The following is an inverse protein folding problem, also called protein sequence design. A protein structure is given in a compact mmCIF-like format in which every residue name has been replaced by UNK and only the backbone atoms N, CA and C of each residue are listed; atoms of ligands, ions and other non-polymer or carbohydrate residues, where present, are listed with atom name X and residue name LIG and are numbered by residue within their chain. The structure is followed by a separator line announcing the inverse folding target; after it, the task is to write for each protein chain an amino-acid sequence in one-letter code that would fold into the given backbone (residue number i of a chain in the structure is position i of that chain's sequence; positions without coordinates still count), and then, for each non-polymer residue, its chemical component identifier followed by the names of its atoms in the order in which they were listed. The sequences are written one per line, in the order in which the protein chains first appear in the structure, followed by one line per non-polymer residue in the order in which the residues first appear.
data_IF_784317576882
#
_entry.id   IF_784317576882
#
_cell.length_a   1.000
_cell.length_b   1.000
_cell.length_c   1.000
_cell.angle_alpha   90.00
_cell.angle_beta   90.00
_cell.angle_gamma   90.00
#
_symmetry.space_group_name_H-M   'P 1'
#
loop_
_entity.id
_entity.type
_entity.pdbx_description
1 polymer ?
#
# COMPACT_ATOMS: atom_id res chain seq x y z
N UNK A 1 -2.20 -5.72 -6.73
CA UNK A 1 -0.91 -6.39 -5.63
C UNK A 1 -0.39 -7.49 -5.42
N UNK A 2 -1.54 -8.31 -6.00
CA UNK A 2 -1.53 -9.56 -5.77
C UNK A 2 -2.36 -10.46 -7.26
N UNK A 3 -2.33 -9.43 -8.46
CA UNK A 3 -2.32 -10.17 -9.65
C UNK A 3 -2.18 -9.78 -10.64
N UNK A 4 -1.69 -10.04 -11.96
CA UNK A 4 -1.41 -9.50 -13.12
C UNK A 4 -2.19 -9.53 -14.31
N UNK A 5 -2.81 -8.91 -15.06
CA UNK A 5 -3.66 -9.09 -15.69
C UNK A 5 -3.62 -8.38 -17.12
N UNK A 6 -3.45 -9.27 -18.35
CA UNK A 6 -3.36 -8.81 -19.52
C UNK A 6 -4.59 -8.86 -19.96
N UNK A 7 -4.91 -7.17 -21.19
CA UNK A 7 -5.84 -6.67 -22.25
C UNK A 7 -5.11 -6.67 -23.09
N UNK A 8 -5.75 -6.55 -24.38
CA UNK A 8 -6.05 -6.20 -25.69
C UNK A 8 -7.04 -5.23 -25.88
N UNK A 9 -5.96 -3.53 -25.62
CA UNK A 9 -6.88 -2.72 -25.95
C UNK A 9 -7.06 -2.30 -27.82
N UNK A 10 -7.95 -1.00 -27.97
CA UNK A 10 -8.15 -1.02 -29.45
C UNK A 10 -7.59 0.13 -29.10
N UNK A 11 -6.59 0.90 -30.48
CA UNK A 11 -5.85 2.05 -30.29
C UNK A 11 -7.04 3.70 -29.83
N UNK A 12 -8.33 3.09 -30.08
CA UNK A 12 -9.72 4.02 -29.57
C UNK A 12 -9.79 4.62 -28.62
N UNK A 13 -8.93 3.11 -27.28
CA UNK A 13 -9.80 2.87 -26.10
C UNK A 13 -9.55 4.34 -25.31
N UNK A 14 -10.49 4.81 -24.50
CA UNK A 14 -10.40 5.80 -23.34
C UNK A 14 -9.76 4.89 -21.74
N UNK A 15 -8.76 5.96 -21.33
CA UNK A 15 -9.10 5.54 -20.08
C UNK A 15 -10.11 4.72 -19.30
N UNK A 16 -11.07 5.68 -19.69
CA UNK A 16 -12.03 5.24 -18.57
C UNK A 16 -12.55 4.02 -19.15
N UNK A 17 -12.77 3.59 -19.57
CA UNK A 17 -13.43 2.07 -20.69
C UNK A 17 -12.17 1.09 -20.13
N UNK A 18 -10.29 1.21 -20.07
CA UNK A 18 -9.94 0.30 -19.78
C UNK A 18 -9.61 0.34 -17.95
N UNK A 19 -10.18 1.24 -17.87
CA UNK A 19 -9.75 1.27 -16.03
C UNK A 19 -11.57 0.56 -15.67
N UNK A 20 -12.57 0.52 -16.31
CA UNK A 20 -13.72 -0.08 -15.76
C UNK A 20 -13.93 -1.31 -16.19
N UNK A 21 -12.87 -1.89 -17.12
CA UNK A 21 -12.42 -3.06 -17.67
C UNK A 21 -11.28 -4.13 -16.58
N UNK A 22 -10.55 -3.42 -15.98
CA UNK A 22 -10.08 -3.85 -15.12
C UNK A 22 -10.69 -4.00 -13.48
N UNK A 23 -11.86 -3.18 -13.29
CA UNK A 23 -12.58 -3.25 -12.17
C UNK A 23 -13.70 -3.95 -12.15
N UNK A 24 -14.24 -4.27 -13.17
CA UNK A 24 -14.87 -5.26 -13.55
C UNK A 24 -14.22 -6.71 -13.59
N UNK A 25 -13.20 -7.14 -13.48
CA UNK A 25 -12.42 -8.25 -14.04
C UNK A 25 -12.22 -8.58 -12.23
N UNK A 26 -11.81 -7.48 -11.58
CA UNK A 26 -11.08 -7.99 -9.85
C UNK A 26 -12.72 -7.73 -9.26
N UNK A 27 -13.45 -7.54 -9.86
CA UNK A 27 -15.04 -7.16 -8.99
C UNK A 27 -15.08 -5.91 -7.89
N UNK A 28 -14.51 -5.26 -7.98
CA UNK A 28 -14.19 -3.95 -7.26
C UNK A 28 -15.57 -2.92 -8.22
N UNK A 29 -16.17 -2.82 -6.85
CA UNK A 29 -17.04 -1.63 -7.18
C UNK A 29 -16.94 0.09 -6.80
N UNK A 30 -15.85 0.06 -5.66
CA UNK A 30 -15.68 1.27 -4.81
C UNK A 30 -14.23 2.15 -5.58
N UNK A 31 -14.85 2.33 -6.59
CA UNK A 31 -13.65 2.41 -7.72
C UNK A 31 -13.07 4.21 -7.70
N UNK A 32 -13.81 5.02 -6.53
CA UNK A 32 -13.23 6.21 -6.45
C UNK A 32 -11.95 6.35 -5.76
N UNK A 33 -11.74 5.40 -4.76
CA UNK A 33 -10.31 5.21 -4.42
C UNK A 33 -9.23 5.13 -5.40
N UNK A 34 -9.39 4.59 -6.65
CA UNK A 34 -8.60 3.72 -7.45
C UNK A 34 -7.85 4.48 -8.23
N UNK A 35 -6.70 3.94 -9.02
CA UNK A 35 -6.08 4.91 -10.39
C UNK A 35 -5.80 3.72 -10.89
N UNK A 36 -5.13 4.05 -12.18
CA UNK A 36 -4.21 3.63 -13.11
C UNK A 36 -2.60 4.37 -13.11
N UNK A 37 -1.72 4.02 -12.56
CA UNK A 37 -0.44 4.87 -12.68
C UNK A 37 0.36 3.97 -13.50
N UNK A 38 1.27 4.68 -14.71
CA UNK A 38 2.03 4.45 -15.41
C UNK A 38 3.19 5.50 -15.11
N UNK A 39 4.43 5.20 -16.22
CA UNK A 39 5.85 5.59 -16.25
C UNK A 39 5.17 6.20 -17.59
N UNK A 40 5.50 7.60 -17.84
CA UNK A 40 5.48 8.15 -18.81
C UNK A 40 6.74 8.35 -19.85
N UNK A 41 6.71 8.94 -20.53
CA UNK A 41 8.11 8.58 -21.68
C UNK A 41 9.30 9.60 -21.34
N UNK A 42 9.04 10.14 -20.38
CA UNK A 42 10.06 10.98 -19.46
C UNK A 42 10.36 10.39 -18.12
N UNK A 43 9.60 9.33 -17.87
CA UNK A 43 10.58 8.49 -16.38
C UNK A 43 9.39 9.04 -15.20
N UNK A 44 8.53 9.81 -15.05
CA UNK A 44 7.71 10.19 -14.52
C UNK A 44 6.61 9.22 -14.22
N UNK A 45 6.01 9.23 -12.75
CA UNK A 45 5.15 8.64 -12.03
C UNK A 45 3.20 9.29 -12.27
N UNK A 46 2.94 8.46 -13.56
CA UNK A 46 1.75 9.55 -13.85
C UNK A 46 0.46 8.49 -13.45
N UNK A 47 -0.43 9.50 -13.42
CA UNK A 47 -1.65 9.08 -13.40
C UNK A 47 -2.69 9.10 -14.53
N UNK A 48 -3.14 7.70 -14.74
CA UNK A 48 -4.06 7.56 -16.40
C UNK A 48 -5.50 8.41 -16.16
N UNK A 49 -5.17 8.69 -16.97
CA UNK A 49 -6.96 10.04 -17.51
C UNK A 49 -7.86 9.49 -17.76
N UNK A 50 -8.88 9.35 -16.85
CA UNK A 50 -10.19 8.86 -17.69
C UNK A 50 -10.81 9.12 -18.93
N UNK A 51 -11.03 10.66 -19.44
CA UNK A 51 -11.45 11.18 -20.28
C UNK A 51 -10.65 10.86 -21.54
N UNK A 52 -9.53 10.72 -21.46
CA UNK A 52 -8.66 10.85 -22.47
C UNK A 52 -7.95 9.44 -23.05
N UNK A 53 -7.93 8.99 -24.43
CA UNK A 53 -7.21 7.85 -25.33
C UNK A 53 -6.33 7.54 -24.43
N UNK A 54 -5.89 6.06 -24.21
CA UNK A 54 -5.05 5.44 -23.74
C UNK A 54 -3.72 5.60 -24.22
N UNK A 55 -3.54 5.87 -25.47
CA UNK A 55 -2.05 6.06 -26.70
C UNK A 55 -2.07 7.60 -26.74
N UNK A 56 -2.82 8.27 -26.08
CA UNK A 56 -2.69 9.37 -26.46
C UNK A 56 -1.82 10.22 -24.65
N UNK A 57 -1.65 9.55 -23.83
CA UNK A 57 -1.34 9.98 -22.77
C UNK A 57 -0.14 9.53 -22.53
N UNK A 58 0.91 9.55 -23.44
CA UNK A 58 2.66 9.74 -23.41
C UNK A 58 3.17 8.53 -22.65
N UNK A 59 2.47 7.01 -22.35
CA UNK A 59 2.83 6.24 -21.89
C UNK A 59 3.96 5.49 -22.66
N UNK A 60 5.18 5.12 -21.63
CA UNK A 60 6.58 4.20 -22.08
C UNK A 60 5.86 3.35 -22.84
N UNK A 61 6.52 3.78 -23.97
CA UNK A 61 6.69 2.51 -25.49
C UNK A 61 6.96 1.40 -25.04
N UNK A 62 6.76 0.42 -24.50
CA UNK A 62 7.03 -1.02 -24.22
C UNK A 62 6.01 -2.20 -24.57
N UNK A 63 6.48 -2.93 -24.93
CA UNK A 63 4.95 -4.17 -25.06
C UNK A 63 5.02 -5.30 -23.95
N UNK A 64 4.09 -5.75 -23.18
CA UNK A 64 2.86 -5.05 -22.99
C UNK A 64 2.91 -3.22 -22.32
N UNK A 65 2.09 -2.60 -22.95
CA UNK A 65 1.81 -1.64 -21.85
C UNK A 65 1.84 -1.81 -20.13
N UNK A 66 2.63 -1.00 -19.39
CA UNK A 66 2.78 -1.51 -17.97
C UNK A 66 1.80 -0.33 -16.95
N UNK A 67 1.16 -0.87 -16.65
CA UNK A 67 0.14 -0.38 -15.56
C UNK A 67 -0.02 -1.01 -14.58
N UNK A 68 0.13 0.24 -13.16
CA UNK A 68 -0.26 -0.45 -11.79
C UNK A 68 -1.58 0.06 -11.31
N UNK A 69 -2.50 -0.70 -11.40
CA UNK A 69 -3.58 -0.71 -10.14
C UNK A 69 -3.41 -0.02 -9.04
N UNK A 70 -3.70 0.57 -8.36
CA UNK A 70 -3.04 1.31 -6.99
C UNK A 70 -4.19 2.48 -6.81
N UNK A 71 -4.43 2.10 -5.13
CA UNK A 71 -5.15 3.76 -4.46
C UNK A 71 -4.78 4.76 -4.49
N UNK A 72 -4.90 5.74 -4.70
CA UNK A 72 -4.99 7.28 -5.13
C UNK A 72 -5.79 8.27 -4.36
N UNK A 73 -6.28 8.06 -3.80
CA UNK A 73 -7.09 8.68 -2.67
C UNK A 73 -7.42 7.44 -1.67
N UNK A 74 -7.07 7.48 -0.18
CA UNK A 74 -7.16 7.19 0.91
C UNK A 74 -8.41 7.52 1.67
N UNK A 75 -9.21 6.52 2.20
CA UNK A 75 -10.61 6.95 3.11
C UNK A 75 -9.81 7.73 4.66
N UNK A 76 -11.01 8.74 4.97
CA UNK A 76 -10.39 9.35 6.46
C UNK A 76 -10.86 8.13 7.56
N UNK A 77 -11.72 7.46 7.77
CA UNK A 77 -11.55 6.26 8.24
C UNK A 77 -12.13 4.88 7.75
N UNK A 78 -10.89 3.79 7.86
CA UNK A 78 -10.78 2.83 6.92
C UNK A 78 -11.78 1.40 7.47
N UNK A 79 -12.13 2.02 8.77
CA UNK A 79 -13.16 1.16 9.61
C UNK A 79 -14.47 1.13 9.35
N UNK A 80 -14.63 2.29 8.71
CA UNK A 80 -16.40 2.95 8.73
C UNK A 80 -16.55 2.80 6.99
N UNK A 81 -15.31 3.14 6.21
CA UNK A 81 -15.30 3.46 4.63
C UNK A 81 -15.11 2.30 3.83
N UNK A 82 -14.45 1.66 4.15
CA UNK A 82 -14.28 0.30 2.93
C UNK A 82 -15.08 -0.72 3.24
N UNK A 83 -15.88 -1.02 2.47
CA UNK A 83 -17.34 -2.09 2.61
C UNK A 83 -16.70 -3.25 2.03
N UNK A 84 -16.03 -3.14 0.77
CA UNK A 84 -15.23 -4.75 -0.32
C UNK A 84 -14.08 -5.81 0.14
N UNK A 85 -14.68 -6.64 0.81
CA UNK A 85 -13.31 -7.34 1.07
C UNK A 85 -12.11 -6.84 0.10
N UNK A 86 -12.37 -6.81 -0.92
CA UNK A 86 -11.03 -6.66 -2.19
C UNK A 86 -10.97 -5.50 -1.98
N UNK A 87 -11.54 -4.44 -1.62
CA UNK A 87 -11.06 -3.40 -1.28
C UNK A 87 -10.06 -2.96 -0.38
N UNK A 88 -10.54 -3.22 0.81
CA UNK A 88 -9.58 -3.61 2.31
C UNK A 88 -8.40 -4.37 1.88
N UNK A 89 -8.37 -5.50 1.10
CA UNK A 89 -6.98 -6.65 0.80
C UNK A 89 -6.62 -5.53 -0.06
N UNK A 90 -6.59 -4.58 -1.08
CA UNK A 90 -5.70 -4.06 -2.05
C UNK A 90 -5.02 -2.96 -1.23
N UNK A 91 -6.19 -2.06 -0.33
CA UNK A 91 -5.42 -1.31 0.52
C UNK A 91 -4.09 -1.70 1.75
N UNK A 92 -5.09 -2.90 2.00
CA UNK A 92 -3.58 -3.44 2.96
C UNK A 92 -2.48 -3.56 2.44
N UNK A 93 -2.40 -4.26 1.30
CA UNK A 93 -1.27 -4.80 0.56
C UNK A 93 -0.36 -3.51 0.21
N UNK A 94 -1.62 -2.67 -0.49
CA UNK A 94 -0.61 -1.47 -0.64
C UNK A 94 0.19 -0.87 0.49
N UNK A 95 -0.26 -0.31 1.95
CA UNK A 95 -0.20 -0.01 2.69
C UNK A 95 1.34 -0.33 3.69
N UNK A 96 0.63 -2.25 3.69
CA UNK A 96 1.87 -2.60 4.06
C UNK A 96 3.21 -2.67 2.42
N UNK A 97 3.47 -2.75 1.73
CA UNK A 97 4.34 -2.31 0.87
C UNK A 97 4.98 -0.96 1.02
N UNK A 98 3.95 0.16 1.36
CA UNK A 98 4.45 1.59 1.70
C UNK A 98 5.40 1.30 2.80
N UNK A 99 4.67 0.63 4.02
CA UNK A 99 5.27 0.51 5.76
C UNK A 99 6.88 -0.16 5.06
N UNK A 100 6.59 -1.35 4.43
CA UNK A 100 8.15 -1.90 4.37
C UNK A 100 9.37 -1.19 3.56
N UNK A 101 9.05 -0.69 2.55
CA UNK A 101 9.87 0.36 1.65
C UNK A 101 10.13 1.82 2.39
N UNK A 102 10.03 1.34 3.78
CA UNK A 102 10.25 2.61 4.54
C UNK A 102 9.61 4.05 3.71
N UNK A 103 8.23 4.07 2.55
CA UNK A 103 7.63 5.14 2.22
C UNK A 103 6.97 5.50 3.95
N UNK A 104 6.52 5.31 4.08
CA UNK A 104 5.86 5.41 5.19
C UNK A 104 6.48 5.02 6.54
N UNK A 105 6.90 6.31 7.49
CA UNK A 105 7.47 5.57 8.54
C UNK A 105 6.40 5.03 9.71
N UNK A 106 7.21 3.65 10.01
CA UNK A 106 6.61 3.38 10.96
C UNK A 106 7.67 2.65 12.22
N UNK A 107 7.20 3.17 13.14
CA UNK A 107 8.15 2.79 14.51
C UNK A 107 8.48 1.46 15.16
N UNK A 108 9.40 1.06 15.22
CA UNK A 108 9.51 -0.77 15.43
C UNK A 108 8.27 -0.97 16.26
N UNK A 109 8.08 -0.68 17.42
CA UNK A 109 7.01 -1.56 17.87
C UNK A 109 5.94 -2.10 17.09
N UNK A 110 5.27 -0.77 16.92
CA UNK A 110 4.35 -0.85 15.65
C UNK A 110 4.96 -1.70 14.42
N UNK A 111 5.49 -1.63 13.88
CA UNK A 111 5.91 -2.41 13.05
C UNK A 111 6.01 -4.15 13.40
N UNK A 112 6.20 -4.48 14.21
CA UNK A 112 6.09 -5.64 14.98
C UNK A 112 4.69 -6.66 14.67
N UNK A 113 3.99 -5.11 15.45
CA UNK A 113 2.45 -5.45 15.73
C UNK A 113 2.01 -5.64 14.06
N UNK A 114 2.05 -4.45 13.69
CA UNK A 114 1.92 -4.72 11.57
C UNK A 114 2.00 -6.16 11.79
N UNK A 115 3.57 -6.40 11.55
CA UNK A 115 3.78 -7.57 10.88
C UNK A 115 3.08 -8.86 11.09
N UNK A 116 2.87 -8.83 12.99
CA UNK A 116 2.09 -10.21 13.48
C UNK A 116 0.73 -10.35 12.80
N UNK A 117 0.07 -9.14 12.33
CA UNK A 117 -1.41 -8.63 12.00
C UNK A 117 -1.17 -9.23 10.13
N UNK A 118 0.05 -8.88 9.55
CA UNK A 118 -0.15 -9.55 8.57
C UNK A 118 0.63 -10.76 8.28
N UNK A 119 1.11 -11.71 9.11
CA UNK A 119 1.20 -13.44 8.95
C UNK A 119 -0.27 -13.97 9.37
N UNK A 120 -1.27 -13.48 10.47
CA UNK A 120 -2.44 -13.80 10.59
C UNK A 120 -3.20 -13.52 9.25
N UNK A 121 -3.48 -12.83 9.08
CA UNK A 121 -3.48 -12.37 7.18
C UNK A 121 -3.75 -13.32 6.03
N UNK A 122 -2.01 -13.86 6.05
CA UNK A 122 -1.40 -14.32 5.55
C UNK A 122 -1.54 -16.13 5.43
N UNK A 123 -1.43 -16.66 7.14
CA UNK A 123 -1.78 -17.91 7.22
C UNK A 123 -2.74 -18.33 8.14
N UNK A 124 -3.08 -17.70 8.60
CA UNK A 124 -4.34 -18.10 9.38
C UNK A 124 -3.98 -18.20 11.18
N UNK A 125 -4.70 -19.23 11.67
CA UNK A 125 -3.80 -19.07 13.14
C UNK A 125 -3.03 -19.88 12.96
N UNK A 126 -2.11 -19.89 13.80
CA UNK A 126 -0.81 -19.95 14.79
C UNK A 126 -0.96 -21.66 14.90
N UNK A 127 -0.64 -22.47 13.99
CA UNK A 127 -0.53 -24.18 14.56
C UNK A 127 0.82 -24.38 14.77
N UNK A 128 1.14 -24.81 16.20
CA UNK A 128 2.69 -25.21 16.20
C UNK A 128 3.37 -26.88 15.95
N UNK A 129 2.04 -27.67 15.08
CA UNK A 129 2.16 -29.03 14.39
C UNK A 129 2.53 -27.89 12.81
N UNK A 130 2.02 -27.01 12.40
CA UNK A 130 2.57 -26.94 11.19
C UNK A 130 3.36 -25.88 10.61
N UNK A 131 3.60 -24.51 11.90
CA UNK A 131 4.03 -23.16 11.79
C UNK A 131 5.60 -24.30 12.90
N UNK A 132 6.33 -24.72 12.44
CA UNK A 132 8.21 -24.85 12.73
C UNK A 132 8.40 -24.23 12.72
N UNK A 133 9.85 -23.82 13.57
CA UNK A 133 10.47 -22.61 13.30
C UNK A 133 11.45 -22.44 12.08
N UNK A 134 11.21 -21.08 11.78
CA UNK A 134 11.49 -20.63 10.17
C UNK A 134 10.53 -20.49 9.15
N UNK A 135 9.63 -20.69 9.79
CA UNK A 135 8.14 -20.39 8.62
C UNK A 135 8.11 -19.04 8.30
N UNK A 136 8.37 -18.03 8.76
CA UNK A 136 8.63 -16.80 8.66
C UNK A 136 9.87 -16.04 7.65
N UNK A 137 10.65 -17.41 7.66
CA UNK A 137 11.96 -16.98 7.34
C UNK A 137 12.18 -16.57 5.45
N UNK A 138 11.02 -16.42 4.54
CA UNK A 138 10.83 -15.98 3.41
C UNK A 138 10.17 -15.03 3.22
N UNK A 139 9.21 -14.18 4.07
CA UNK A 139 8.46 -13.28 4.11
C UNK A 139 9.62 -12.41 4.69
N UNK A 140 8.61 -11.50 3.53
CA UNK A 140 9.42 -9.50 4.12
C UNK A 140 8.33 -9.14 5.08
N UNK A 141 8.73 -9.07 6.32
CA UNK A 141 7.91 -9.13 7.77
C UNK A 141 8.33 -7.15 8.10
N UNK A 142 9.76 -6.83 7.99
CA UNK A 142 9.68 -6.04 8.49
C UNK A 142 10.21 -4.86 7.97
N UNK A 143 10.57 -3.48 8.20
CA UNK A 143 11.44 -2.88 6.68
C UNK A 143 12.60 -2.71 7.57
N UNK A 144 13.40 -2.46 6.60
CA UNK A 144 15.20 -2.53 6.91
C UNK A 144 15.91 -1.47 7.89
N UNK A 145 14.95 -0.55 8.09
CA UNK A 145 15.81 0.45 9.15
C UNK A 145 15.36 0.02 10.41
N UNK A 146 14.25 -0.86 10.73
CA UNK A 146 13.93 -1.45 12.23
C UNK A 146 15.21 -2.41 12.58
N UNK A 147 15.60 -3.62 11.26
CA UNK A 147 16.15 -4.10 11.08
C UNK A 147 17.72 -4.21 11.96
N UNK A 148 18.16 -2.93 11.36
CA UNK A 148 19.23 -2.46 11.53
C UNK A 148 19.51 -1.60 12.96
N UNK A 149 18.05 -1.10 13.23
CA UNK A 149 18.57 -0.48 14.44
C UNK A 149 18.85 -1.59 15.87
N UNK A 150 18.01 -2.34 15.49
CA UNK A 150 18.62 -3.50 16.86
C UNK A 150 19.34 -4.56 16.56
N UNK A 151 19.99 -5.02 18.05
CA UNK A 151 20.95 -5.96 18.16
C UNK A 151 19.98 -7.26 17.66
N UNK A 152 19.25 -8.00 17.23
CA UNK A 152 18.58 -8.79 17.47
C UNK A 152 18.78 -9.68 15.45
N UNK A 153 18.83 -11.18 15.78
CA UNK A 153 19.31 -12.09 15.03
C UNK A 153 17.35 -11.99 13.89
N UNK A 154 17.94 -12.38 12.90
CA UNK A 154 16.15 -12.45 11.96
C UNK A 154 15.69 -14.06 12.80
N UNK A 155 16.34 -14.74 13.28
CA UNK A 155 15.25 -15.44 14.38
C UNK A 155 14.63 -15.29 15.44
N UNK A 156 15.54 -13.88 16.04
CA UNK A 156 14.49 -13.31 17.33
C UNK A 156 13.32 -12.33 16.90
N UNK A 157 13.55 -12.26 15.68
CA UNK A 157 12.71 -10.97 15.38
C UNK A 157 11.60 -11.90 15.14
N UNK A 158 11.60 -13.52 14.25
CA UNK A 158 10.47 -14.30 14.13
C UNK A 158 9.94 -14.64 15.17
N UNK A 159 10.56 -14.90 16.69
CA UNK A 159 10.40 -15.48 17.61
C UNK A 159 9.23 -14.73 18.18
N UNK A 160 9.45 -13.17 17.89
CA UNK A 160 8.66 -12.39 18.53
C UNK A 160 7.43 -11.71 18.18
N UNK A 161 7.56 -12.05 16.25
CA UNK A 161 6.08 -11.80 15.18
C UNK A 161 5.58 -13.14 15.53
N UNK A 162 6.09 -14.09 15.69
CA UNK A 162 5.47 -15.36 16.27
C UNK A 162 4.15 -15.01 17.65
N UNK A 163 5.27 -15.08 18.46
CA UNK A 163 4.30 -14.64 19.97
C UNK A 163 3.27 -13.50 19.81
N UNK A 164 3.36 -12.65 19.11
CA UNK A 164 2.19 -12.11 18.73
C UNK A 164 1.24 -12.54 17.95
N UNK A 165 1.67 -13.66 17.17
CA UNK A 165 1.18 -13.59 15.77
C UNK A 165 0.04 -14.74 16.38
N UNK A 166 0.44 -15.84 17.96
CA UNK A 166 -0.36 -16.57 18.69
C UNK A 166 -1.76 -15.97 19.71
N UNK A 167 -1.38 -14.46 20.02
CA UNK A 167 -2.34 -13.65 20.49
C UNK A 167 -3.48 -14.02 19.20
N UNK A 168 -3.20 -13.68 17.83
CA UNK A 168 -4.48 -13.50 17.15
C UNK A 168 -5.57 -14.86 16.51
N UNK A 169 -5.40 -15.80 17.88
CA UNK A 169 -5.78 -16.86 17.05
C UNK A 169 -7.41 -16.70 17.42
N UNK A 170 -7.96 -17.11 16.22
CA UNK A 170 -9.21 -17.08 16.01
C UNK A 170 -10.02 -15.58 15.17
N UNK A 171 -8.64 -14.69 15.15
CA UNK A 171 -8.82 -13.96 13.81
C UNK A 171 -9.49 -14.29 12.72
N UNK A 172 -10.52 -13.82 12.21
CA UNK A 172 -10.36 -13.98 10.24
C UNK A 172 -9.54 -13.30 9.39
N UNK A 173 -9.20 -13.50 8.63
CA UNK A 173 -8.14 -12.78 7.71
C UNK A 173 -8.26 -11.64 7.28
N UNK A 174 -9.82 -11.53 6.86
CA UNK A 174 -10.23 -10.00 6.87
C UNK A 174 -10.27 -9.09 8.08
N UNK A 175 -11.14 -9.40 9.34
CA UNK A 175 -10.57 -8.26 10.17
C UNK A 175 -9.20 -8.53 10.42
N UNK A 176 -8.32 -9.08 10.26
CA UNK A 176 -6.84 -8.93 10.43
C UNK A 176 -6.17 -7.79 9.64
N UNK A 177 -6.79 -8.01 8.25
CA UNK A 177 -6.28 -6.96 7.41
C UNK A 177 -7.05 -5.67 7.74
N UNK A 178 -8.42 -5.99 8.34
CA UNK A 178 -9.15 -4.38 9.00
C UNK A 178 -7.80 -3.96 10.19
N UNK A 179 -7.84 -4.91 11.05
CA UNK A 179 -6.99 -4.03 12.27
C UNK A 179 -5.42 -3.49 11.59
N UNK A 180 -5.13 -4.37 10.86
CA UNK A 180 -3.72 -4.05 9.98
C UNK A 180 -4.00 -2.55 9.86
N UNK A 181 -4.99 -2.10 9.06
CA UNK A 181 -5.33 -0.36 8.09
C UNK A 181 -5.73 0.19 9.78
N UNK A 182 -6.65 -0.11 10.34
CA UNK A 182 -6.95 1.14 11.64
C UNK A 182 -5.44 1.55 12.09
N UNK A 183 -4.48 0.61 12.50
CA UNK A 183 -3.33 0.88 13.08
C UNK A 183 -2.77 1.70 12.31
N UNK A 184 -2.58 1.52 10.86
CA UNK A 184 -1.03 1.85 10.49
C UNK A 184 -2.08 3.88 9.55
N UNK A 185 -3.38 3.60 9.65
CA UNK A 185 -4.04 5.11 9.66
C UNK A 185 -3.47 6.43 10.42
N UNK A 186 -3.57 5.55 11.47
CA UNK A 186 -2.28 6.69 12.90
C UNK A 186 -1.04 6.89 12.86
N UNK A 187 -0.57 6.40 11.60
CA UNK A 187 0.85 6.73 11.32
C UNK A 187 0.77 7.83 10.41
N UNK A 188 1.89 9.05 10.90
CA UNK A 188 2.04 10.66 10.50
C UNK A 188 2.66 10.67 9.17
N UNK A 189 2.42 9.74 8.35
CA UNK A 189 3.05 9.59 6.78
C UNK A 189 1.49 8.98 5.96
N UNK A 190 0.85 8.23 6.43
CA UNK A 190 -0.18 7.22 6.22
C UNK A 190 -0.81 8.62 5.13
N UNK A 191 -1.50 8.18 3.86
CA UNK A 191 -2.24 8.38 3.38
C UNK A 191 -1.89 10.12 2.59
N UNK A 192 -0.42 10.39 2.98
CA UNK A 192 -0.03 11.81 3.07
C UNK A 192 0.79 12.18 1.70
N UNK A 193 0.24 12.53 0.49
CA UNK A 193 1.34 12.83 -1.11
C UNK A 193 1.87 14.01 -0.76
N UNK A 194 3.27 14.12 -0.79
CA UNK A 194 4.27 14.99 -0.02
C UNK A 194 5.10 15.88 -1.61
N UNK A 195 4.56 16.78 -1.42
CA UNK A 195 5.17 18.12 -2.69
C UNK A 195 6.19 18.51 -2.04
N UNK A 196 7.31 19.00 -2.90
CA UNK A 196 8.50 19.90 -2.97
C UNK A 196 8.13 21.16 -2.89
N UNK A 197 7.56 22.47 -2.32
CA UNK A 197 7.01 23.75 -2.69
C UNK A 197 8.31 24.88 -2.30
N UNK A 198 7.79 26.02 -2.26
CA UNK A 198 8.85 26.83 -1.76
C UNK A 198 7.42 28.18 -1.38
N UNK A 199 7.81 29.22 -0.33
CA UNK A 199 7.49 30.36 -0.20
C UNK A 199 7.47 31.28 -0.67
N UNK A 200 6.94 32.69 -0.73
CA UNK A 200 7.80 34.00 -1.18
C UNK A 200 8.85 34.35 -0.96
N UNK A 201 9.32 33.98 0.92
CA UNK A 201 10.63 34.40 1.25
C UNK A 201 11.61 33.18 0.62
N UNK A 202 11.32 32.18 -0.48
CA UNK A 202 12.25 31.06 -1.37
C UNK A 202 12.51 30.01 -0.36
N UNK A 203 11.45 30.27 1.43
CA UNK A 203 11.55 28.71 2.05
C UNK A 203 11.38 27.34 1.41
N UNK A 204 12.27 26.47 1.45
CA UNK A 204 11.58 25.03 0.90
C UNK A 204 11.24 24.97 1.66
N UNK A 205 10.11 23.76 1.64
CA UNK A 205 9.01 23.60 2.72
C UNK A 205 8.20 22.24 1.78
N UNK A 206 7.71 21.00 2.74
CA UNK A 206 6.78 19.74 1.79
C UNK A 206 5.39 20.80 2.18
N UNK A 207 4.54 20.23 1.07
CA UNK A 207 2.94 20.48 1.48
C UNK A 207 2.56 18.94 0.94
N UNK A 208 2.03 18.30 2.15
CA UNK A 208 1.38 17.09 1.99
C UNK A 208 0.06 17.19 1.88
N UNK A 209 -0.58 16.55 1.12
CA UNK A 209 -1.87 16.74 0.47
C UNK A 209 -2.94 15.10 1.01
N UNK A 210 -3.75 14.82 1.81
CA UNK A 210 -4.17 13.97 2.11
C UNK A 210 -6.29 14.27 2.30
N UNK A 211 -6.44 13.13 2.66
CA UNK A 211 -7.96 12.93 2.95
C UNK A 211 -8.90 14.10 3.98
N UNK A 212 -7.81 14.31 5.13
CA UNK A 212 -8.09 15.56 5.90
C UNK A 212 -8.10 17.06 5.39
N UNK A 213 -6.74 16.91 4.32
CA UNK A 213 -6.37 18.46 3.82
C UNK A 213 -4.95 18.92 3.63
N UNK A 214 -4.37 19.56 3.46
CA UNK A 214 -3.34 20.20 3.47
C UNK A 214 -2.49 20.63 4.30
N UNK A 215 -1.10 20.33 4.74
CA UNK A 215 -0.49 20.20 5.44
C UNK A 215 0.62 20.46 4.97
N UNK A 216 1.48 21.72 6.22
CA UNK A 216 2.82 22.21 5.57
C UNK A 216 3.85 21.54 6.41
N UNK A 217 4.98 21.24 6.31
CA UNK A 217 6.26 20.14 6.88
C UNK A 217 7.36 21.49 6.97
N UNK A 218 8.72 21.47 7.66
CA UNK A 218 9.76 21.76 7.36
C UNK A 218 10.38 21.15 6.40
N UNK A 219 11.49 21.55 5.61
CA UNK A 219 12.20 20.70 4.49
C UNK A 219 12.71 19.46 5.40
N UNK A 220 13.38 19.28 6.41
CA UNK A 220 13.92 18.39 7.66
C UNK A 220 13.29 17.54 8.41
N UNK A 221 11.79 17.76 8.04
CA UNK A 221 11.12 16.69 9.29
C UNK A 221 9.72 16.43 8.09
N UNK A 222 9.42 15.26 8.27
CA UNK A 222 8.12 14.91 7.20
C UNK A 222 7.31 14.31 7.80
#
# INVERSE_FOLDING_TARGET
MDAELEFAIQPNTKGKQFFDQVVKTVGLREVWFFGLQYVDSEGYSTWLKLNKKVHQQDVKKENPLQFKFRAKFFPEDVSEELIQEITQRLFFLQVKEAILNDENYCPPETAVLLASYSVQAKYGDYNKDVHKAGYLTHDRLLPQRVLEQHKLTKEQWEDRIQTWHEEHRGMLREDSMMEYLKIAQDLEMYGVNYFEIKNKKGTQLWLGVDALGLNIYEHEDK
#
